data_IF_022185953889
#
_entry.id   IF_022185953889
#
_cell.length_a   1.000
_cell.length_b   1.000
_cell.length_c   1.000
_cell.angle_alpha   90.00
_cell.angle_beta   90.00
_cell.angle_gamma   90.00
#
_symmetry.space_group_name_H-M   'P 1'
#
loop_
_entity.id
_entity.type
_entity.pdbx_description
1 polymer ?
#
# COMPACT_ATOMS: atom_id res chain seq x y z
N UNK A 1 0.44 11.28 19.97
CA UNK A 1 0.17 9.62 19.59
C UNK A 1 0.72 9.01 18.72
N UNK A 2 1.26 7.78 18.68
CA UNK A 2 1.67 7.25 17.72
C UNK A 2 1.02 6.83 16.58
N UNK A 3 0.73 7.00 15.48
CA UNK A 3 0.50 6.92 14.48
C UNK A 3 0.47 5.14 13.86
N UNK A 4 -0.36 4.41 14.16
CA UNK A 4 -0.41 3.01 13.53
C UNK A 4 -0.56 2.93 12.43
N UNK A 5 0.38 2.40 11.25
CA UNK A 5 -0.25 2.08 9.87
C UNK A 5 -0.82 1.37 9.52
N UNK A 6 -2.41 2.05 9.00
CA UNK A 6 -3.73 1.15 8.87
C UNK A 6 -3.71 0.52 7.46
N UNK A 7 -3.28 -0.85 7.44
CA UNK A 7 -2.92 -1.71 6.70
C UNK A 7 -4.26 -1.77 5.51
N UNK A 8 -4.99 -2.19 6.17
CA UNK A 8 -6.94 -2.22 5.94
C UNK A 8 -7.00 -0.80 4.48
N UNK A 9 -6.67 0.33 4.98
CA UNK A 9 -6.88 1.73 4.41
C UNK A 9 -5.85 1.71 3.20
N UNK A 10 -4.41 1.39 3.33
CA UNK A 10 -3.36 1.48 2.60
C UNK A 10 -3.91 0.10 1.30
N UNK A 11 -4.50 -0.93 1.75
CA UNK A 11 -5.30 -1.86 0.45
C UNK A 11 -6.44 -1.41 -0.04
N UNK A 12 -7.60 -0.72 0.24
CA UNK A 12 -8.42 -0.06 -0.32
C UNK A 12 -8.10 1.46 -1.33
N UNK A 13 -6.65 1.84 -0.67
CA UNK A 13 -6.57 3.16 -1.64
C UNK A 13 -5.30 2.30 -3.03
N UNK A 14 -4.76 1.15 -2.94
CA UNK A 14 -4.40 0.70 -3.77
C UNK A 14 -5.32 0.12 -4.82
N UNK A 15 -6.35 -0.45 -4.27
CA UNK A 15 -7.68 -0.40 -4.62
C UNK A 15 -8.18 0.10 -5.93
N UNK A 16 -8.32 1.42 -5.21
CA UNK A 16 -8.62 2.57 -6.09
C UNK A 16 -8.25 2.77 -6.77
N UNK A 17 -6.65 3.08 -6.81
CA UNK A 17 -5.58 3.44 -7.87
C UNK A 17 -5.98 2.63 -8.76
N UNK A 18 -5.83 0.99 -8.44
CA UNK A 18 -5.68 0.14 -9.32
C UNK A 18 -6.99 0.24 -10.27
N UNK A 19 -8.06 0.43 -9.74
CA UNK A 19 -9.49 1.10 -10.69
C UNK A 19 -9.37 2.53 -11.38
N UNK A 20 -8.48 3.29 -11.02
CA UNK A 20 -8.00 4.46 -12.12
C UNK A 20 -7.30 4.38 -12.88
N UNK A 21 -6.09 3.03 -12.92
CA UNK A 21 -5.09 3.18 -14.08
C UNK A 21 -6.14 2.35 -14.76
N UNK A 22 -6.98 1.69 -14.69
CA UNK A 22 -7.71 0.78 -15.65
C UNK A 22 -8.33 1.42 -16.31
N UNK A 23 -8.93 2.62 -15.82
CA UNK A 23 -10.11 3.47 -16.51
C UNK A 23 -9.38 3.90 -17.71
N UNK A 24 -10.15 3.88 -18.89
CA UNK A 24 -9.57 4.27 -20.17
C UNK A 24 -9.77 5.86 -20.05
N UNK A 25 -10.39 6.32 -19.35
CA UNK A 25 -10.49 7.65 -19.39
C UNK A 25 -9.03 8.63 -18.62
N UNK A 26 -8.76 8.15 -17.72
CA UNK A 26 -7.49 8.68 -17.18
C UNK A 26 -6.12 8.68 -17.92
N UNK A 27 -5.92 10.22 -17.71
CA UNK A 27 -4.93 10.62 -18.42
C UNK A 27 -3.42 10.00 -17.93
N UNK A 28 -2.62 10.04 -19.19
CA UNK A 28 -1.32 9.25 -18.48
C UNK A 28 -0.55 9.77 -17.42
N UNK A 29 -0.95 11.29 -17.75
CA UNK A 29 -0.08 12.18 -16.55
C UNK A 29 -0.82 11.56 -14.88
N UNK A 30 -2.09 11.65 -14.90
CA UNK A 30 -2.30 10.93 -13.32
C UNK A 30 -2.00 9.85 -13.31
N UNK A 31 -1.76 8.45 -14.41
CA UNK A 31 -1.57 7.72 -14.42
C UNK A 31 0.10 7.30 -13.46
N UNK A 32 0.96 8.54 -13.98
CA UNK A 32 2.13 8.08 -12.97
C UNK A 32 1.93 8.60 -11.65
N UNK A 33 0.89 9.76 -11.37
CA UNK A 33 0.97 10.21 -9.91
C UNK A 33 0.70 8.77 -9.17
N UNK A 34 -0.23 8.19 -9.88
CA UNK A 34 -0.73 6.80 -9.16
C UNK A 34 -0.28 5.99 -9.08
N UNK A 35 0.72 5.85 -9.88
CA UNK A 35 2.00 4.68 -10.27
C UNK A 35 3.13 4.78 -8.81
N UNK A 36 3.21 5.91 -8.79
CA UNK A 36 3.95 6.35 -7.51
C UNK A 36 3.31 6.38 -6.17
N UNK A 37 2.27 6.92 -6.34
CA UNK A 37 1.32 6.94 -5.01
C UNK A 37 1.45 5.01 -4.88
N UNK A 38 0.87 4.22 -5.53
CA UNK A 38 1.09 2.98 -5.11
C UNK A 38 2.10 2.35 -5.04
N UNK A 39 3.39 2.89 -5.17
CA UNK A 39 5.02 2.19 -4.90
C UNK A 39 5.20 2.32 -3.53
N UNK A 40 4.73 4.14 -2.97
CA UNK A 40 4.64 4.16 -1.78
C UNK A 40 3.45 3.60 -0.56
N UNK A 41 2.59 3.02 -1.26
CA UNK A 41 1.79 2.40 -0.06
C UNK A 41 1.99 0.61 -0.32
N UNK A 42 3.19 0.26 -1.67
CA UNK A 42 3.32 -1.08 -1.80
C UNK A 42 4.58 -1.10 -0.59
N UNK A 43 5.53 -0.10 -0.82
CA UNK A 43 6.70 -0.37 0.58
C UNK A 43 6.24 0.03 1.76
N UNK A 44 5.10 1.00 1.89
CA UNK A 44 4.90 0.56 3.75
C UNK A 44 4.25 -0.53 3.68
N UNK A 45 3.45 -1.44 3.08
CA UNK A 45 2.48 -2.50 3.35
C UNK A 45 3.52 -3.79 3.38
N UNK A 46 4.93 -3.44 3.00
CA UNK A 46 5.80 -4.27 3.22
C UNK A 46 6.79 -4.50 4.58
N UNK A 47 6.90 -3.10 4.54
CA UNK A 47 7.54 -3.06 5.54
C UNK A 47 6.73 -3.44 6.72
N UNK A 48 5.07 -3.10 6.99
CA UNK A 48 4.33 -3.69 8.37
C UNK A 48 4.29 -4.72 7.94
N UNK A 49 4.22 -5.76 6.86
CA UNK A 49 3.99 -6.94 7.21
C UNK A 49 5.57 -7.31 7.66
N UNK A 50 6.70 -6.82 6.92
CA UNK A 50 7.98 -7.67 7.67
C UNK A 50 7.39 -7.70 9.26
N UNK A 51 7.25 -6.37 9.99
CA UNK A 51 7.36 -6.51 11.34
C UNK A 51 6.19 -7.07 11.94
N UNK A 52 5.20 -7.46 11.53
CA UNK A 52 4.35 -8.38 12.29
C UNK A 52 4.80 -10.01 11.56
N UNK A 53 5.52 -10.52 11.01
CA UNK A 53 6.20 -11.26 10.70
C UNK A 53 7.19 -11.40 11.59
N UNK A 54 8.04 -10.90 11.70
CA UNK A 54 9.24 -10.68 12.96
C UNK A 54 8.75 -10.82 14.01
N UNK A 55 7.42 -10.54 14.48
CA UNK A 55 6.88 -10.80 15.92
C UNK A 55 6.31 -12.23 16.27
N UNK A 56 5.75 -12.60 14.46
CA UNK A 56 5.51 -14.11 14.97
C UNK A 56 6.53 -15.08 15.48
N UNK A 57 7.87 -14.63 13.93
CA UNK A 57 9.39 -15.44 14.74
C UNK A 57 9.52 -15.77 16.06
N UNK A 58 9.13 -14.17 16.74
CA UNK A 58 9.64 -13.94 18.07
C UNK A 58 8.98 -14.47 19.05
N UNK A 59 7.88 -15.04 19.01
CA UNK A 59 6.64 -15.65 19.82
C UNK A 59 6.72 -17.45 19.26
N UNK A 60 6.94 -17.68 18.39
CA UNK A 60 7.19 -19.09 17.66
C UNK A 60 8.65 -19.70 18.19
N UNK A 61 10.16 -19.08 18.80
CA UNK A 61 10.83 -19.75 18.67
C UNK A 61 11.24 -20.14 20.65
#
# INVERSE_FOLDING_TARGET
MTEKFDYAKAIEELEAIAAKVEDPKTVIEDIDKYIKRSEELISACREYLRGVREKIDAMSS
#
